data_IF_462479633442
#
_entry.id   IF_462479633442
#
_cell.length_a   1.000
_cell.length_b   1.000
_cell.length_c   1.000
_cell.angle_alpha   90.00
_cell.angle_beta   90.00
_cell.angle_gamma   90.00
#
_symmetry.space_group_name_H-M   'P 1'
#
loop_
_entity.id
_entity.type
_entity.pdbx_description
1 polymer ?
#
# COMPACT_ATOMS: atom_id res chain seq x y z
N UNK A 1 -13.32 -9.12 23.43
CA UNK A 1 -12.91 -10.38 23.58
C UNK A 1 -12.87 -11.03 22.02
N UNK A 2 -13.72 -11.31 21.07
CA UNK A 2 -13.51 -11.79 19.97
C UNK A 2 -12.86 -11.16 18.96
N UNK A 3 -12.64 -9.75 18.58
CA UNK A 3 -11.66 -9.04 18.25
C UNK A 3 -10.22 -9.02 18.11
N UNK A 4 -10.31 -8.91 19.58
CA UNK A 4 -8.64 -8.89 20.08
C UNK A 4 -8.03 -10.65 19.74
N UNK A 5 -8.74 -11.41 20.18
CA UNK A 5 -8.68 -12.90 19.56
C UNK A 5 -7.82 -13.24 18.07
N UNK A 6 -9.02 -12.53 17.56
CA UNK A 6 -8.55 -12.59 15.77
C UNK A 6 -7.57 -11.85 15.40
N UNK A 7 -7.02 -10.22 16.22
CA UNK A 7 -5.74 -9.66 15.90
C UNK A 7 -4.33 -10.76 16.66
N UNK A 8 -4.25 -11.87 17.57
CA UNK A 8 -3.41 -12.57 17.78
C UNK A 8 -3.13 -13.63 17.02
N UNK A 9 -4.10 -14.06 16.41
CA UNK A 9 -4.22 -15.10 15.28
C UNK A 9 -3.18 -14.70 14.15
N UNK A 10 -3.93 -13.36 13.71
CA UNK A 10 -3.17 -12.74 12.40
C UNK A 10 -1.67 -12.87 12.39
N UNK A 11 -1.23 -12.01 13.94
CA UNK A 11 0.21 -11.98 14.46
C UNK A 11 1.07 -13.16 14.55
N UNK A 12 0.26 -14.01 14.52
CA UNK A 12 1.53 -15.22 15.04
C UNK A 12 2.20 -16.32 13.85
N UNK A 13 1.11 -15.80 12.60
CA UNK A 13 1.76 -15.90 11.72
C UNK A 13 2.64 -15.04 10.88
N UNK A 14 2.77 -13.37 11.68
CA UNK A 14 3.74 -12.78 10.82
C UNK A 14 5.37 -13.33 11.01
N UNK A 15 6.00 -13.28 9.67
CA UNK A 15 7.61 -13.47 9.48
C UNK A 15 8.45 -12.76 10.23
N UNK A 16 9.39 -12.99 11.13
CA UNK A 16 9.98 -12.03 11.84
C UNK A 16 11.18 -11.25 11.70
N UNK A 17 10.98 -11.43 10.03
CA UNK A 17 12.14 -10.50 8.98
C UNK A 17 11.39 -9.76 8.77
N UNK A 18 10.12 -9.27 8.73
CA UNK A 18 9.27 -7.90 8.29
C UNK A 18 9.00 -6.99 9.80
N UNK A 19 9.67 -7.61 11.06
CA UNK A 19 9.50 -6.65 11.84
C UNK A 19 9.28 -5.23 12.17
N UNK A 20 10.88 -5.01 11.23
CA UNK A 20 11.33 -3.46 11.41
C UNK A 20 10.39 -2.56 10.26
N UNK A 21 9.44 -2.98 9.93
CA UNK A 21 8.54 -2.49 8.55
C UNK A 21 7.40 -1.11 9.40
N UNK A 22 7.77 -0.25 9.35
CA UNK A 22 6.51 0.76 10.38
C UNK A 22 5.28 0.92 9.74
N UNK A 23 5.05 -0.45 8.45
CA UNK A 23 3.21 -0.62 8.11
C UNK A 23 3.16 -1.56 8.57
N UNK A 24 4.13 -2.31 8.97
CA UNK A 24 3.29 -4.17 8.48
C UNK A 24 3.43 -4.53 10.34
N UNK A 25 3.74 -3.81 11.02
CA UNK A 25 3.79 -4.18 12.98
C UNK A 25 2.73 -3.98 13.50
N UNK A 26 1.75 -3.25 13.09
CA UNK A 26 0.54 -2.91 13.54
C UNK A 26 -0.20 -2.75 12.06
N UNK A 27 -1.40 -3.55 11.95
CA UNK A 27 -3.07 -3.39 11.74
C UNK A 27 -3.84 -1.87 11.99
N UNK A 28 -3.43 -1.52 13.13
CA UNK A 28 -3.71 -0.03 13.80
C UNK A 28 -3.89 1.02 13.02
N UNK A 29 -2.09 1.29 12.18
CA UNK A 29 -2.18 2.47 11.88
C UNK A 29 -2.55 2.57 10.28
N UNK A 30 -2.77 1.22 9.55
CA UNK A 30 -3.74 1.00 8.57
C UNK A 30 -4.67 1.88 8.71
N UNK A 31 -5.62 0.79 9.33
CA UNK A 31 -7.20 1.02 9.70
C UNK A 31 -7.18 3.00 9.69
N UNK A 32 -6.27 3.47 10.83
CA UNK A 32 -6.21 4.89 10.86
C UNK A 32 -6.37 5.47 9.36
N UNK A 33 -5.58 5.52 9.08
CA UNK A 33 -5.43 5.70 6.94
C UNK A 33 -6.31 5.06 6.23
N UNK A 34 -7.02 4.58 6.63
CA UNK A 34 -8.29 3.94 6.06
C UNK A 34 -9.68 5.02 6.74
N UNK A 35 -9.52 5.02 7.76
CA UNK A 35 -10.61 5.91 8.38
C UNK A 35 -10.94 7.52 7.85
N UNK A 36 -9.56 8.01 7.73
CA UNK A 36 -9.38 9.48 7.46
C UNK A 36 -9.29 9.36 5.91
N UNK A 37 -9.13 8.57 5.10
CA UNK A 37 -9.63 8.57 3.82
C UNK A 37 -10.92 9.22 3.84
N UNK A 38 -11.87 7.34 4.23
CA UNK A 38 -13.26 8.02 4.13
C UNK A 38 -14.01 9.18 4.79
N UNK A 39 -13.16 10.06 5.61
CA UNK A 39 -13.50 11.20 6.44
C UNK A 39 -13.10 12.25 5.18
N UNK A 40 -12.03 12.08 4.96
CA UNK A 40 -12.08 13.47 3.49
C UNK A 40 -12.42 12.88 2.05
N UNK A 41 -12.72 11.72 1.92
CA UNK A 41 -13.91 11.60 0.50
C UNK A 41 -15.55 11.74 0.88
N UNK A 42 -16.10 11.61 2.14
CA UNK A 42 -17.12 12.03 2.34
C UNK A 42 -17.47 13.37 3.16
N UNK A 43 -16.07 14.31 3.19
CA UNK A 43 -16.30 15.79 3.11
C UNK A 43 -16.23 16.41 1.67
N UNK A 44 -15.15 15.66 0.86
CA UNK A 44 -14.76 16.06 -0.47
C UNK A 44 -16.02 17.14 -1.40
N UNK A 45 -17.33 15.84 -1.34
CA UNK A 45 -18.28 16.27 -2.29
C UNK A 45 -19.16 17.83 -1.34
N UNK A 46 -18.73 17.95 0.02
CA UNK A 46 -19.51 18.96 0.79
C UNK A 46 -18.10 20.29 0.84
N UNK A 47 -17.33 20.14 -0.03
CA UNK A 47 -16.48 20.66 0.40
C UNK A 47 -16.54 21.32 -1.60
N UNK A 48 -16.54 20.61 -2.31
CA UNK A 48 -16.78 20.85 -3.99
C UNK A 48 -17.96 21.43 -4.67
N UNK A 49 -19.09 21.69 -3.51
CA UNK A 49 -20.29 21.97 -3.95
C UNK A 49 -20.30 23.45 -4.21
N UNK A 50 -19.57 24.53 -3.82
CA UNK A 50 -19.52 26.02 -4.14
C UNK A 50 -18.44 26.23 -4.75
N UNK A 51 -17.46 25.70 -5.13
CA UNK A 51 -16.16 25.67 -5.87
C UNK A 51 -16.24 25.41 -7.65
N UNK A 52 -15.56 26.13 -8.54
CA UNK A 52 -14.89 25.54 -9.68
C UNK A 52 -14.02 24.64 -10.14
N UNK A 53 -14.29 23.86 -10.65
CA UNK A 53 -13.04 22.59 -10.78
C UNK A 53 -11.43 23.01 -10.39
N UNK A 54 -10.51 22.34 -9.63
CA UNK A 54 -9.33 22.79 -9.62
C UNK A 54 -8.58 22.30 -10.39
N UNK A 55 -8.28 23.06 -11.43
CA UNK A 55 -7.01 22.77 -12.39
C UNK A 55 -5.78 22.02 -11.92
N UNK A 56 -6.54 20.66 -12.14
CA UNK A 56 -4.58 19.65 -11.00
C UNK A 56 -4.06 18.64 -12.38
N UNK A 57 -4.28 19.33 -13.58
CA UNK A 57 -3.96 19.04 -14.54
C UNK A 57 -2.08 18.49 -14.54
N UNK A 58 -1.60 19.45 -14.07
CA UNK A 58 -0.03 19.29 -13.54
C UNK A 58 0.09 18.03 -12.84
N UNK A 59 -0.10 18.26 -11.91
CA UNK A 59 -0.46 17.12 -10.86
C UNK A 59 -0.60 15.90 -11.07
N UNK A 60 -1.90 15.34 -11.69
CA UNK A 60 -2.36 14.40 -12.16
C UNK A 60 -1.18 13.49 -13.35
N UNK A 61 -0.65 14.43 -14.45
CA UNK A 61 0.72 14.16 -15.24
C UNK A 61 1.66 13.43 -14.56
N UNK A 62 2.10 14.44 -13.39
CA UNK A 62 3.48 14.02 -13.04
C UNK A 62 3.02 12.65 -11.92
N UNK A 63 1.77 12.69 -11.23
CA UNK A 63 1.71 11.21 -11.06
C UNK A 63 0.95 10.26 -11.57
N UNK A 64 1.43 10.22 -12.75
CA UNK A 64 0.60 9.30 -13.39
C UNK A 64 2.46 8.85 -14.12
N UNK A 65 3.14 9.82 -14.63
CA UNK A 65 4.67 9.70 -14.80
C UNK A 65 5.35 9.20 -13.47
N UNK A 66 5.57 8.90 -12.59
CA UNK A 66 5.40 8.75 -11.22
C UNK A 66 5.22 7.05 -11.07
N UNK A 67 3.75 6.98 -11.49
CA UNK A 67 3.25 5.41 -10.90
C UNK A 67 3.76 4.56 -11.98
N UNK A 68 4.18 4.92 -13.66
CA UNK A 68 4.59 4.46 -14.79
C UNK A 68 6.13 4.34 -14.19
N UNK A 69 6.58 5.12 -13.88
CA UNK A 69 8.33 4.73 -13.02
C UNK A 69 8.62 3.74 -12.19
N UNK A 70 7.78 3.50 -11.33
CA UNK A 70 7.95 2.85 -10.26
C UNK A 70 7.03 1.76 -10.72
N UNK A 71 6.50 1.16 -11.38
CA UNK A 71 5.96 -0.42 -12.22
C UNK A 71 7.12 -0.55 -12.66
N UNK A 72 7.74 0.10 -13.38
CA UNK A 72 9.09 0.01 -14.42
C UNK A 72 10.17 -0.45 -13.51
N UNK A 73 10.00 0.03 -12.35
CA UNK A 73 11.18 -0.17 -11.59
C UNK A 73 10.91 -1.61 -10.32
N UNK A 74 9.98 -1.89 -10.17
CA UNK A 74 9.61 -3.54 -9.68
C UNK A 74 9.46 -4.28 -10.90
N UNK A 75 9.14 -3.88 -11.54
CA UNK A 75 9.51 -5.20 -13.15
C UNK A 75 11.09 -5.18 -13.39
N UNK A 76 11.65 -4.40 -13.20
CA UNK A 76 13.12 -4.66 -13.47
C UNK A 76 13.95 -5.45 -12.46
N UNK A 77 13.90 -4.79 -10.96
CA UNK A 77 13.71 -5.79 -10.14
C UNK A 77 13.38 -7.51 -9.64
N UNK A 78 12.49 -7.45 -10.08
CA UNK A 78 12.13 -8.66 -10.41
C UNK A 78 12.78 -9.85 -11.73
N UNK A 79 12.68 -9.04 -12.83
CA UNK A 79 13.55 -9.43 -13.64
C UNK A 79 15.09 -9.88 -13.59
N UNK A 80 15.78 -9.12 -12.63
CA UNK A 80 16.99 -8.97 -12.14
C UNK A 80 17.42 -10.26 -11.07
N UNK A 81 15.78 -10.11 -10.19
CA UNK A 81 16.01 -11.48 -9.53
C UNK A 81 15.42 -12.81 -10.22
N UNK A 82 15.10 -13.13 -11.18
CA UNK A 82 14.83 -14.22 -11.50
C UNK A 82 15.60 -14.78 -12.56
N UNK A 83 16.70 -13.70 -13.43
CA UNK A 83 17.83 -14.11 -13.94
C UNK A 83 19.25 -14.23 -12.77
N UNK A 84 19.29 -13.94 -11.83
CA UNK A 84 20.19 -14.30 -10.63
C UNK A 84 19.89 -15.81 -9.95
N UNK A 85 18.66 -16.21 -10.04
CA UNK A 85 18.44 -17.67 -9.31
C UNK A 85 17.49 -18.06 -10.21
N UNK A 86 18.13 -18.65 -11.37
CA UNK A 86 17.01 -19.74 -12.05
C UNK A 86 17.26 -21.06 -11.35
N UNK A 87 16.09 -21.35 -10.88
CA UNK A 87 15.94 -22.67 -10.41
C UNK A 87 15.33 -22.79 -8.68
N UNK A 88 14.80 -21.35 -7.94
CA UNK A 88 14.38 -21.51 -6.88
C UNK A 88 12.73 -21.93 -6.47
N UNK A 89 12.10 -21.93 -8.06
CA UNK A 89 10.67 -22.49 -7.69
C UNK A 89 10.60 -23.69 -7.27
N UNK A 90 11.57 -24.41 -6.63
CA UNK A 90 11.34 -26.36 -6.74
C UNK A 90 11.89 -26.43 -5.27
N UNK A 91 11.91 -25.33 -4.23
CA UNK A 91 12.21 -25.92 -2.67
C UNK A 91 11.50 -25.60 -2.18
N UNK A 92 10.13 -24.70 -2.13
CA UNK A 92 9.31 -23.88 -1.01
C UNK A 92 7.81 -24.51 -0.97
N UNK A 93 7.93 -25.56 -1.64
CA UNK A 93 6.87 -26.52 -1.40
C UNK A 93 6.55 -27.46 -0.90
#
# INVERSE_FOLDING_TARGET
ELVMASFSCVFCFSDPRTDPWPLVYSSLPVTLFFAFYFFVVALGPCLMHKRQPLKLKGLLITYNLTMVTLSSYMFYEVRRLDCLLPGKHLRSV
#
